data_IF_232260616716
#
_entry.id   IF_232260616716
#
_cell.length_a   1.000
_cell.length_b   1.000
_cell.length_c   1.000
_cell.angle_alpha   90.00
_cell.angle_beta   90.00
_cell.angle_gamma   90.00
#
_symmetry.space_group_name_H-M   'P 1'
#
loop_
_entity.id
_entity.type
_entity.pdbx_description
1 polymer ?
#
# COMPACT_ATOMS: atom_id res chain seq x y z
N UNK A 1 -22.03 -9.68 -9.80
CA UNK A 1 -22.05 -9.40 -8.75
C UNK A 1 -21.17 -9.54 -7.64
N UNK A 2 -20.36 -11.13 -7.72
CA UNK A 2 -19.26 -11.18 -6.54
C UNK A 2 -17.89 -10.10 -7.16
N UNK A 3 -17.93 -10.31 -7.92
CA UNK A 3 -16.26 -9.10 -8.56
C UNK A 3 -16.69 -7.93 -8.01
N UNK A 4 -18.08 -7.12 -8.21
CA UNK A 4 -18.22 -5.95 -7.52
C UNK A 4 -18.09 -5.99 -6.46
N UNK A 5 -18.23 -6.75 -5.17
CA UNK A 5 -18.27 -7.28 -3.70
C UNK A 5 -16.82 -7.16 -3.61
N UNK A 6 -16.15 -8.01 -4.29
CA UNK A 6 -14.80 -8.42 -3.53
C UNK A 6 -13.83 -6.92 -4.26
N UNK A 7 -14.51 -6.28 -5.19
CA UNK A 7 -13.61 -4.88 -5.72
C UNK A 7 -13.90 -4.10 -4.65
N UNK A 8 -15.17 -4.07 -4.24
CA UNK A 8 -15.43 -2.87 -3.07
C UNK A 8 -14.64 -3.71 -1.74
N UNK A 9 -14.25 -4.48 -1.40
CA UNK A 9 -13.63 -4.51 -0.22
C UNK A 9 -11.93 -3.88 -0.28
N UNK A 10 -11.65 -4.42 -1.59
CA UNK A 10 -10.15 -3.88 -1.88
C UNK A 10 -10.31 -2.70 -1.89
N UNK A 11 -11.08 -1.78 -2.68
CA UNK A 11 -11.15 -0.64 -2.74
C UNK A 11 -10.74 0.14 -1.30
N UNK A 12 -11.81 -0.69 -0.50
CA UNK A 12 -12.10 0.11 0.66
C UNK A 12 -10.82 0.55 1.64
N UNK A 13 -9.92 -0.86 1.18
CA UNK A 13 -8.73 -1.55 2.47
C UNK A 13 -7.89 -0.87 1.25
N UNK A 14 -7.61 -0.36 0.89
CA UNK A 14 -6.51 0.13 -0.31
C UNK A 14 -6.11 1.33 -0.84
N UNK A 15 -7.71 2.00 -1.58
CA UNK A 15 -7.56 2.98 -1.93
C UNK A 15 -8.34 4.01 -1.26
N UNK A 16 -9.13 3.87 -0.23
CA UNK A 16 -9.91 5.12 0.30
C UNK A 16 -8.62 6.04 1.04
N UNK A 17 -7.67 5.81 1.62
CA UNK A 17 -6.68 6.11 2.35
C UNK A 17 -6.60 7.49 1.16
N UNK A 18 -6.34 7.28 0.29
CA UNK A 18 -6.08 8.44 -1.09
C UNK A 18 -7.18 8.83 -1.96
N UNK A 19 -8.21 8.05 -2.00
CA UNK A 19 -9.33 8.31 -3.08
C UNK A 19 -10.50 8.37 -2.77
N UNK A 20 -10.49 8.36 -1.33
CA UNK A 20 -12.21 8.88 -0.60
C UNK A 20 -12.74 7.55 -0.98
N UNK A 21 -13.82 7.63 -0.51
CA UNK A 21 -15.41 6.74 -0.26
C UNK A 21 -16.52 7.80 -0.46
N UNK A 22 -17.80 7.46 -0.49
CA UNK A 22 -19.07 7.92 -0.09
C UNK A 22 -19.39 8.58 1.42
N UNK A 23 -18.90 9.23 1.99
CA UNK A 23 -18.91 9.74 3.55
C UNK A 23 -17.91 9.70 4.01
N UNK A 24 -16.65 9.46 3.74
CA UNK A 24 -15.47 9.24 3.87
C UNK A 24 -14.99 10.71 3.63
N UNK A 25 -14.28 11.06 5.04
CA UNK A 25 -13.40 12.40 4.78
C UNK A 25 -12.60 12.45 4.67
N UNK A 26 -11.77 13.68 4.29
CA UNK A 26 -10.30 13.59 3.74
C UNK A 26 -8.90 13.04 4.83
N UNK A 27 -8.73 12.27 4.24
CA UNK A 27 -7.41 12.16 5.40
C UNK A 27 -5.91 12.45 5.19
N UNK A 28 -5.07 12.23 6.48
CA UNK A 28 -4.14 12.93 6.19
C UNK A 28 -2.81 12.67 5.00
N UNK A 29 -3.36 11.36 4.31
CA UNK A 29 -2.61 10.90 3.27
C UNK A 29 -3.14 11.67 2.35
N UNK A 30 -4.87 11.78 1.95
CA UNK A 30 -5.37 12.38 0.51
C UNK A 30 -4.95 14.15 0.43
N UNK A 31 -4.96 14.59 1.81
CA UNK A 31 -4.48 16.08 1.51
C UNK A 31 -3.18 16.05 1.44
N UNK A 32 -1.86 15.15 1.95
CA UNK A 32 -0.47 15.44 2.06
C UNK A 32 -0.02 14.92 0.70
N UNK A 33 -0.79 14.41 -0.23
CA UNK A 33 -0.18 13.72 -1.52
C UNK A 33 -0.05 15.03 -2.42
N UNK A 34 1.10 15.30 -3.26
CA UNK A 34 0.87 16.07 -4.72
C UNK A 34 1.45 15.30 -5.63
N UNK A 35 0.53 15.27 -6.79
CA UNK A 35 -0.89 15.70 -7.09
C UNK A 35 -1.64 15.00 -6.52
N UNK A 36 -2.40 16.25 -6.01
CA UNK A 36 -3.53 15.60 -4.99
C UNK A 36 -4.82 14.71 -5.25
N UNK A 37 -4.55 13.61 -5.00
CA UNK A 37 -5.24 11.96 -5.79
C UNK A 37 -6.91 12.69 -5.93
N UNK A 38 -7.75 12.45 -6.89
CA UNK A 38 -8.74 12.58 -7.41
C UNK A 38 -9.63 12.09 -6.31
N UNK A 39 -11.07 12.45 -5.76
CA UNK A 39 -12.10 11.82 -5.11
C UNK A 39 -12.49 10.90 -6.09
N UNK A 40 -12.79 9.73 -6.09
CA UNK A 40 -13.45 8.83 -7.28
C UNK A 40 -14.72 8.25 -6.91
N UNK A 41 -15.54 8.82 -5.87
CA UNK A 41 -16.61 8.86 -5.65
C UNK A 41 -17.70 9.70 -6.14
N UNK A 42 -16.79 11.22 -6.63
CA UNK A 42 -17.01 12.23 -7.40
C UNK A 42 -16.63 12.47 -8.78
N UNK A 43 -15.52 11.84 -9.12
CA UNK A 43 -15.13 11.24 -10.32
C UNK A 43 -16.52 11.05 -11.52
N UNK A 44 -16.32 11.64 -12.73
CA UNK A 44 -17.38 11.07 -13.63
C UNK A 44 -17.00 9.68 -14.39
N UNK A 45 -17.67 9.54 -15.42
CA UNK A 45 -17.35 8.20 -16.49
C UNK A 45 -15.81 8.09 -16.62
N UNK A 46 -15.28 7.04 -16.51
CA UNK A 46 -13.96 6.36 -17.32
C UNK A 46 -14.27 5.20 -17.43
N UNK A 47 -13.13 5.30 -18.87
CA UNK A 47 -13.16 4.06 -19.43
C UNK A 47 -12.28 2.72 -18.72
N UNK A 48 -12.87 1.43 -18.07
CA UNK A 48 -12.38 0.56 -17.56
C UNK A 48 -11.20 -0.04 -17.76
N UNK A 49 -10.64 0.37 -18.74
CA UNK A 49 -9.80 -0.10 -19.15
C UNK A 49 -8.10 0.87 -19.34
N UNK A 50 -8.49 2.28 -18.99
CA UNK A 50 -7.86 3.29 -17.94
C UNK A 50 -7.57 2.86 -16.82
N UNK A 51 -8.98 3.02 -16.30
CA UNK A 51 -8.44 2.30 -14.85
C UNK A 51 -8.00 1.50 -14.27
N UNK A 52 -8.57 0.06 -15.38
CA UNK A 52 -7.03 -1.09 -14.90
C UNK A 52 -5.75 -0.62 -15.15
N UNK A 53 -5.39 0.34 -16.43
CA UNK A 53 -4.10 0.21 -16.76
C UNK A 53 -3.47 1.32 -15.63
N UNK A 54 -4.49 2.16 -15.54
CA UNK A 54 -3.96 3.17 -13.86
C UNK A 54 -3.22 2.41 -12.46
N UNK A 55 -4.45 1.35 -12.23
CA UNK A 55 -4.19 0.78 -11.15
C UNK A 55 -2.82 -0.09 -10.81
N UNK A 56 -2.57 -1.10 -12.13
CA UNK A 56 -1.98 -1.77 -13.17
C UNK A 56 -0.45 -1.26 -12.50
N UNK A 57 -0.32 0.16 -13.71
CA UNK A 57 0.77 0.21 -13.34
C UNK A 57 1.15 1.54 -12.88
N UNK A 58 0.10 2.24 -12.07
CA UNK A 58 0.32 3.45 -11.48
C UNK A 58 0.80 4.26 -12.02
N UNK A 59 0.89 5.50 -11.04
CA UNK A 59 1.34 7.29 -12.26
C UNK A 59 2.76 7.49 -11.29
N UNK A 60 3.88 7.14 -12.68
CA UNK A 60 5.05 8.04 -12.11
C UNK A 60 5.27 9.34 -11.48
N UNK A 61 5.80 9.87 -10.72
CA UNK A 61 6.07 11.20 -10.07
C UNK A 61 4.77 11.38 -8.81
N UNK A 62 4.06 10.73 -8.71
CA UNK A 62 2.76 10.44 -7.77
C UNK A 62 2.77 9.56 -6.94
N UNK A 63 1.98 9.43 -6.40
CA UNK A 63 1.63 8.85 -5.04
C UNK A 63 1.33 7.28 -5.17
N UNK A 64 0.29 7.65 -6.44
CA UNK A 64 -0.08 6.44 -6.93
C UNK A 64 0.64 4.91 -7.02
N UNK A 65 0.61 3.97 -6.42
CA UNK A 65 1.60 2.69 -6.27
C UNK A 65 1.06 1.68 -7.75
N UNK A 66 1.96 1.23 -7.98
CA UNK A 66 2.10 0.18 -9.45
C UNK A 66 1.34 -1.49 -8.43
N UNK A 67 0.36 -1.34 -8.19
CA UNK A 67 -0.79 -2.35 -7.96
C UNK A 67 -0.60 -3.95 -8.62
N UNK A 68 0.01 -3.86 -9.85
CA UNK A 68 0.03 -5.41 -10.31
C UNK A 68 1.30 -6.07 -10.27
N UNK A 69 2.57 -5.61 -9.24
CA UNK A 69 3.55 -6.27 -8.80
C UNK A 69 2.96 -7.08 -7.77
N UNK A 70 1.60 -6.42 -7.01
CA UNK A 70 1.17 -7.42 -5.82
C UNK A 70 -0.10 -8.12 -5.46
N UNK A 71 -0.63 -7.41 -7.26
CA UNK A 71 -1.99 -7.62 -7.10
C UNK A 71 -2.62 -8.73 -8.53
N UNK A 72 -3.00 -9.84 -8.24
CA UNK A 72 -3.34 -10.33 -9.60
C UNK A 72 -4.75 -9.67 -10.51
N UNK A 73 -4.20 -9.87 -11.52
CA UNK A 73 -5.26 -9.20 -12.86
C UNK A 73 -6.74 -8.88 -12.21
N UNK A 74 -7.16 -10.33 -12.37
CA UNK A 74 -8.63 -10.64 -11.43
C UNK A 74 -9.05 -9.52 -10.49
N UNK A 75 -8.17 -9.25 -10.07
CA UNK A 75 -8.69 -8.66 -8.83
C UNK A 75 -8.85 -6.88 -8.67
N UNK A 76 -7.64 -6.16 -9.83
CA UNK A 76 -7.56 -4.96 -10.07
C UNK A 76 -9.28 -5.07 -11.06
N UNK A 77 -9.46 -5.77 -12.11
CA UNK A 77 -10.80 -6.03 -12.75
C UNK A 77 -11.69 -5.75 -11.54
N UNK A 78 -11.78 -6.51 -10.78
CA UNK A 78 -12.81 -5.94 -9.35
C UNK A 78 -12.94 -4.81 -9.16
N UNK A 79 -11.78 -4.38 -8.94
CA UNK A 79 -11.90 -2.86 -8.39
C UNK A 79 -12.61 -1.74 -9.42
N UNK A 80 -11.87 -2.30 -10.65
CA UNK A 80 -12.52 -1.44 -11.80
C UNK A 80 -14.04 -1.66 -11.95
N UNK A 81 -14.39 -2.97 -11.89
CA UNK A 81 -15.96 -3.19 -12.05
C UNK A 81 -16.59 -2.52 -10.82
N UNK A 82 -16.03 -2.30 -9.69
CA UNK A 82 -16.47 -1.27 -8.94
C UNK A 82 -16.48 -0.30 -8.48
N UNK A 83 -15.76 0.45 -9.19
CA UNK A 83 -15.79 2.09 -9.75
C UNK A 83 -16.53 2.33 -10.99
N UNK A 84 -17.03 1.66 -11.45
CA UNK A 84 -18.04 1.70 -12.21
C UNK A 84 -19.42 2.23 -11.48
N UNK A 85 -19.91 1.60 -10.12
CA UNK A 85 -20.67 2.11 -9.49
C UNK A 85 -20.52 2.73 -8.24
N UNK A 86 -19.16 3.04 -7.92
CA UNK A 86 -18.78 4.18 -6.72
C UNK A 86 -19.27 5.56 -6.57
N UNK A 87 -19.82 6.09 -7.91
CA UNK A 87 -20.53 7.56 -8.03
C UNK A 87 -21.72 7.23 -7.82
N UNK A 88 -22.25 5.76 -7.81
CA UNK A 88 -23.85 6.10 -8.04
C UNK A 88 -24.15 5.44 -6.23
N UNK A 89 -22.92 5.85 -5.48
CA UNK A 89 -23.17 4.63 -4.25
C UNK A 89 -23.34 6.20 -3.34
N UNK A 90 -24.55 5.65 -2.36
CA UNK A 90 -24.33 6.34 -0.70
C UNK A 90 -23.31 6.05 0.05
N UNK A 91 -23.52 6.50 0.96
CA UNK A 91 -22.92 6.29 2.18
C UNK A 91 -23.05 4.65 2.62
N UNK A 92 -24.82 4.72 3.19
CA UNK A 92 -25.00 3.59 3.49
C UNK A 92 -24.50 2.50 2.72
N UNK A 93 -25.11 2.16 1.29
CA UNK A 93 -24.79 1.28 0.42
C UNK A 93 -23.42 0.51 0.08
N UNK A 94 -22.89 1.59 0.19
CA UNK A 94 -20.88 1.92 0.16
C UNK A 94 -20.63 0.83 1.05
N UNK A 95 -20.76 1.29 2.59
CA UNK A 95 -20.80 0.31 3.70
C UNK A 95 -21.29 -1.05 4.05
N UNK A 96 -22.77 -1.18 3.28
CA UNK A 96 -23.52 -2.65 3.11
C UNK A 96 -22.79 -3.46 2.27
N UNK A 97 -22.22 -2.45 0.67
CA UNK A 97 -21.77 -3.71 -0.01
C UNK A 97 -20.02 -3.99 0.45
N UNK A 98 -19.00 -2.69 1.36
CA UNK A 98 -18.09 -3.53 2.14
C UNK A 98 -18.47 -4.42 2.85
N UNK A 99 -19.26 -4.30 3.75
CA UNK A 99 -19.51 -5.16 4.58
C UNK A 99 -19.82 -6.54 3.77
N UNK A 100 -20.17 -6.87 3.02
CA UNK A 100 -21.00 -7.79 2.19
C UNK A 100 -19.61 -8.83 1.08
N UNK A 101 -18.41 -7.90 1.13
CA UNK A 101 -17.36 -8.46 -0.06
C UNK A 101 -16.70 -9.41 0.83
N UNK A 102 -16.41 -10.03 2.12
CA UNK A 102 -15.85 -10.89 2.70
C UNK A 102 -14.33 -10.55 2.81
N UNK A 103 -13.84 -8.73 2.76
CA UNK A 103 -12.80 -8.20 3.21
C UNK A 103 -11.62 -7.95 2.14
N UNK A 104 -10.44 -7.97 2.06
CA UNK A 104 -9.72 -7.62 1.39
C UNK A 104 -9.01 -8.84 1.11
N UNK A 105 -8.61 -9.14 -0.45
CA UNK A 105 -7.61 -10.38 -0.87
C UNK A 105 -7.47 -10.05 -2.74
N UNK A 106 -6.16 -9.91 -2.95
CA UNK A 106 -5.53 -9.95 -3.82
C UNK A 106 -4.71 -11.47 -4.20
N UNK A 107 -4.91 -12.15 -3.48
CA UNK A 107 -4.32 -13.64 -4.87
C UNK A 107 -2.94 -13.45 -4.59
N UNK A 108 -1.80 -13.15 -3.60
CA UNK A 108 -0.60 -13.14 -3.99
C UNK A 108 -0.19 -12.63 -4.91
N UNK A 109 0.60 -11.82 -5.64
CA UNK A 109 1.08 -11.78 -6.88
C UNK A 109 2.53 -12.46 -6.68
N UNK A 110 3.08 -12.95 -7.75
CA UNK A 110 3.61 -14.19 -8.24
C UNK A 110 4.79 -14.25 -7.16
N UNK A 111 4.32 -14.73 -6.03
CA UNK A 111 5.32 -14.96 -5.20
C UNK A 111 6.20 -15.92 -5.75
N UNK A 112 7.36 -15.66 -5.65
CA UNK A 112 8.22 -17.02 -5.93
C UNK A 112 7.83 -17.45 -4.60
N UNK A 113 8.16 -18.98 -4.75
CA UNK A 113 7.57 -20.04 -3.68
C UNK A 113 8.42 -19.83 -2.84
N UNK A 114 8.89 -19.35 -1.60
CA UNK A 114 9.71 -19.81 -0.38
C UNK A 114 9.59 -20.18 0.64
N UNK A 115 9.26 -21.66 0.37
CA UNK A 115 8.86 -23.06 1.15
C UNK A 115 9.93 -22.52 2.49
N UNK A 116 8.96 -22.13 3.30
CA UNK A 116 9.46 -22.73 4.55
C UNK A 116 9.70 -23.74 5.29
N UNK A 117 10.77 -24.53 5.10
CA UNK A 117 11.09 -25.66 5.86
C UNK A 117 10.89 -25.20 7.16
N UNK A 118 9.87 -25.73 8.04
CA UNK A 118 9.73 -25.85 9.18
C UNK A 118 11.08 -26.79 9.31
N UNK A 119 12.05 -26.72 9.67
CA UNK A 119 13.36 -28.07 10.25
C UNK A 119 13.52 -27.40 11.64
N UNK A 120 12.79 -28.34 12.40
CA UNK A 120 12.88 -28.95 13.57
C UNK A 120 14.50 -28.05 14.95
N UNK A 121 14.09 -27.86 16.23
CA UNK A 121 14.94 -27.28 16.94
C UNK A 121 16.13 -28.49 16.83
N UNK A 122 17.53 -28.32 17.00
CA UNK A 122 18.96 -29.09 17.38
C UNK A 122 19.13 -27.88 18.48
N UNK A 123 19.56 -27.83 19.77
CA UNK A 123 19.81 -27.58 20.99
C UNK A 123 21.43 -27.20 20.62
N UNK A 124 22.62 -26.08 20.53
CA UNK A 124 24.10 -26.26 20.65
C UNK A 124 23.99 -25.72 21.78
N UNK A 125 23.95 -25.53 22.66
CA UNK A 125 25.48 -24.84 23.67
C UNK A 125 25.87 -24.70 23.12
N UNK A 126 26.95 -23.52 23.44
CA UNK A 126 28.63 -23.52 23.02
C UNK A 126 28.45 -22.15 23.65
N UNK A 127 29.01 -22.51 25.63
CA UNK A 127 30.08 -21.82 25.94
C UNK A 127 31.25 -21.35 25.14
N UNK A 128 32.01 -20.10 25.54
CA UNK A 128 33.33 -19.56 25.14
C UNK A 128 33.55 -17.93 25.21
N UNK A 129 34.07 -17.85 26.31
CA UNK A 129 34.23 -16.73 26.59
C UNK A 129 35.66 -16.50 25.91
N UNK A 130 36.02 -15.28 25.91
CA UNK A 130 37.12 -14.64 25.42
C UNK A 130 37.10 -12.74 25.47
N UNK A 131 37.61 -12.78 26.76
CA UNK A 131 38.44 -11.00 26.95
C UNK A 131 39.16 -10.45 25.78
N UNK A 132 38.63 -9.25 25.39
CA UNK A 132 39.81 -8.76 24.45
C UNK A 132 39.51 -7.14 24.93
N UNK A 133 40.88 -6.65 26.30
CA UNK A 133 40.68 -5.42 26.01
C UNK A 133 41.79 -4.62 25.00
N UNK A 134 40.82 -3.26 24.57
CA UNK A 134 42.04 -2.33 23.84
C UNK A 134 41.56 -1.10 24.44
N UNK A 135 42.17 -0.69 25.11
CA UNK A 135 42.83 0.23 25.06
C UNK A 135 42.68 1.74 24.06
N UNK A 136 42.57 2.81 25.53
CA UNK A 136 42.88 4.82 24.87
C UNK A 136 43.51 4.95 23.59
N UNK A 137 43.12 5.94 22.90
CA UNK A 137 44.15 6.93 22.60
C UNK A 137 42.94 8.00 21.98
N UNK A 138 43.33 9.08 23.17
CA UNK A 138 43.28 10.41 23.17
C UNK A 138 43.55 10.97 22.10
N UNK A 139 43.04 11.77 21.22
CA UNK A 139 43.15 12.84 20.15
C UNK A 139 42.74 14.06 20.26
N UNK A 140 43.32 14.92 21.01
CA UNK A 140 41.95 16.24 20.85
C UNK A 140 42.82 16.73 20.01
N UNK A 141 42.40 17.88 18.65
CA UNK A 141 42.45 19.37 18.05
C UNK A 141 41.34 20.45 18.03
N UNK A 142 42.16 21.47 17.63
CA UNK A 142 41.25 22.50 18.27
C UNK A 142 41.22 22.99 16.84
N UNK A 143 39.69 24.44 17.11
CA UNK A 143 39.26 24.68 16.35
C UNK A 143 40.13 25.80 14.96
N UNK A 144 39.76 26.05 13.86
CA UNK A 144 39.84 27.19 13.02
C UNK A 144 38.69 27.61 12.36
N UNK A 145 38.81 29.20 12.71
CA UNK A 145 37.94 29.85 12.26
C UNK A 145 37.88 30.33 10.46
N UNK A 146 36.79 31.20 10.89
CA UNK A 146 36.03 32.02 9.68
C UNK A 146 36.91 33.19 8.99
N UNK A 147 36.81 33.38 7.87
CA UNK A 147 36.46 34.75 7.77
C UNK A 147 35.34 35.05 6.37
N UNK A 148 34.10 36.19 6.86
CA UNK A 148 33.23 36.66 5.63
C UNK A 148 34.06 37.13 4.55
N UNK A 149 33.11 36.71 2.95
CA UNK A 149 32.60 38.09 2.75
C UNK A 149 31.67 37.63 1.97
#
# INVERSE_FOLDING_TARGET
MALIRQGAGNYDAMCTGCHLGPGIEPTELSRGLYPAPPNLSKAGEFMPSHHFWVIKHGIKASGMPAWGKSMGDEYIWGIVAFLQQLPKLDAARYRALVASSGGHSHGGGESDEHHHHDEGAEDHHHDGEAEHHHDDATGEMQPSSKPAR
#
